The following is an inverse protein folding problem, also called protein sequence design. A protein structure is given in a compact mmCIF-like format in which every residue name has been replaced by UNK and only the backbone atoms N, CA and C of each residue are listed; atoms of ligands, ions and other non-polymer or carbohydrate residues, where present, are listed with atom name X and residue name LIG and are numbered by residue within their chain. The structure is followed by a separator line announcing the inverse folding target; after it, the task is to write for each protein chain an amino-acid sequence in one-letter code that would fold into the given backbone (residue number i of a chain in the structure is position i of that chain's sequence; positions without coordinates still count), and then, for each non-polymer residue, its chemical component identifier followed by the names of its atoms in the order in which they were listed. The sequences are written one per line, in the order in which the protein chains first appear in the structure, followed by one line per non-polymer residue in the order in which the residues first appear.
data_IF_549818810371
#
_entry.id   IF_549818810371
#
_cell.length_a   1.000
_cell.length_b   1.000
_cell.length_c   1.000
_cell.angle_alpha   90.00
_cell.angle_beta   90.00
_cell.angle_gamma   90.00
#
_symmetry.space_group_name_H-M   'P 1'
#
loop_
_entity.id
_entity.type
_entity.pdbx_description
1 polymer ?
#
# COMPACT_ATOMS: atom_id res chain seq x y z
N UNK A 1 6.25 -15.36 20.28
CA UNK A 1 5.96 -14.07 19.30
C UNK A 1 4.89 -14.98 18.02
N UNK A 2 5.39 -15.40 17.59
CA UNK A 2 5.30 -16.50 15.76
C UNK A 2 4.15 -17.12 16.81
N UNK A 3 3.60 -18.23 17.72
CA UNK A 3 3.11 -19.01 18.40
C UNK A 3 1.54 -18.16 19.03
N UNK A 4 1.99 -17.03 19.10
CA UNK A 4 0.49 -16.30 19.51
C UNK A 4 -0.24 -15.80 17.86
N UNK A 5 0.46 -16.12 16.66
CA UNK A 5 -0.14 -15.75 15.67
C UNK A 5 -1.05 -16.50 14.96
N UNK A 6 -0.33 -17.96 15.25
CA UNK A 6 -0.96 -18.67 14.56
C UNK A 6 -1.93 -20.12 15.99
N UNK A 7 -3.30 -19.57 15.99
CA UNK A 7 -4.11 -20.41 17.04
C UNK A 7 -3.30 -21.94 16.61
N UNK A 8 -3.35 -22.80 17.90
CA UNK A 8 -2.72 -24.33 17.90
C UNK A 8 -4.04 -24.98 17.49
N UNK A 9 -5.27 -24.81 17.26
CA UNK A 9 -6.51 -25.44 16.91
C UNK A 9 -7.06 -25.11 15.33
N UNK A 10 -6.55 -24.50 14.65
CA UNK A 10 -6.92 -23.66 13.53
C UNK A 10 -5.93 -23.97 12.04
N UNK A 11 -6.49 -25.05 11.03
CA UNK A 11 -5.76 -24.56 10.49
C UNK A 11 -6.21 -23.39 9.47
N UNK A 12 -5.01 -22.57 8.91
CA UNK A 12 -6.16 -21.10 8.38
C UNK A 12 -6.22 -21.31 6.45
N UNK A 13 -7.89 -21.01 6.37
CA UNK A 13 -8.19 -21.15 5.36
C UNK A 13 -7.75 -21.29 4.33
N UNK A 14 -6.65 -20.34 4.32
CA UNK A 14 -5.68 -19.18 3.31
C UNK A 14 -4.23 -19.11 3.66
N UNK A 15 -3.00 -19.50 3.40
CA UNK A 15 -1.87 -19.36 2.99
C UNK A 15 -1.84 -18.12 4.17
N UNK A 16 -0.42 -17.80 5.20
CA UNK A 16 -0.69 -16.88 5.50
C UNK A 16 1.07 -16.22 5.53
N UNK A 17 1.50 -15.47 4.99
CA UNK A 17 2.91 -14.94 5.11
C UNK A 17 3.21 -13.86 5.76
N UNK A 18 4.01 -13.97 6.40
CA UNK A 18 4.83 -13.55 7.81
C UNK A 18 5.85 -13.10 7.71
N UNK A 19 6.35 -11.85 7.57
CA UNK A 19 7.63 -10.96 7.28
C UNK A 19 8.41 -10.75 8.55
N UNK A 20 9.61 -11.54 8.87
CA UNK A 20 10.32 -11.02 9.70
C UNK A 20 11.77 -10.45 9.25
N UNK A 21 12.38 -9.80 9.95
CA UNK A 21 13.68 -9.18 10.24
C UNK A 21 14.25 -8.95 11.81
N UNK A 22 15.20 -8.94 11.36
CA UNK A 22 15.98 -8.57 13.05
C UNK A 22 15.35 -6.70 13.51
N UNK A 23 14.59 -6.45 12.55
CA UNK A 23 13.84 -5.13 13.87
C UNK A 23 12.45 -5.70 14.25
N UNK A 24 12.17 -6.91 14.13
CA UNK A 24 11.08 -7.53 15.12
C UNK A 24 11.66 -8.09 15.95
N UNK A 25 10.58 -7.33 16.81
CA UNK A 25 10.61 -7.31 18.39
C UNK A 25 11.06 -8.38 19.05
N UNK A 26 12.13 -8.53 20.08
CA UNK A 26 12.34 -10.07 20.39
C UNK A 26 12.90 -11.26 19.20
N UNK A 27 13.33 -10.35 18.17
CA UNK A 27 13.85 -11.51 17.37
C UNK A 27 15.09 -12.10 17.88
N UNK A 28 15.54 -13.39 17.97
CA UNK A 28 16.42 -14.08 18.46
C UNK A 28 16.62 -15.11 17.11
N UNK A 29 18.27 -15.34 16.44
CA UNK A 29 18.32 -16.19 15.59
C UNK A 29 17.94 -18.21 15.68
N UNK A 30 18.58 -18.60 17.06
CA UNK A 30 18.10 -19.78 17.39
C UNK A 30 16.74 -20.12 17.82
N UNK A 31 15.93 -18.92 18.76
CA UNK A 31 14.91 -18.99 19.08
C UNK A 31 14.04 -19.28 17.80
N UNK A 32 13.90 -18.65 16.46
CA UNK A 32 13.39 -17.98 15.22
C UNK A 32 13.51 -19.77 14.62
N UNK A 33 14.65 -20.54 14.82
CA UNK A 33 14.95 -21.96 14.33
C UNK A 33 14.37 -22.85 14.91
N UNK A 34 14.14 -22.81 16.37
CA UNK A 34 13.54 -23.45 16.99
C UNK A 34 11.75 -23.52 16.62
N UNK A 35 11.49 -22.64 16.62
CA UNK A 35 9.94 -22.21 16.58
C UNK A 35 9.43 -23.09 14.88
N UNK A 36 9.96 -22.64 13.99
CA UNK A 36 9.80 -23.18 12.82
C UNK A 36 9.84 -24.36 12.74
N UNK A 37 11.24 -25.09 13.05
CA UNK A 37 10.83 -26.90 13.68
C UNK A 37 9.58 -27.23 14.49
N UNK A 38 9.66 -26.09 15.34
CA UNK A 38 8.40 -26.73 16.15
C UNK A 38 7.16 -26.70 15.57
N UNK A 39 6.41 -26.25 14.71
CA UNK A 39 5.59 -25.54 13.98
C UNK A 39 5.26 -26.92 13.00
N UNK A 40 6.43 -27.25 12.34
CA UNK A 40 6.72 -28.50 11.32
C UNK A 40 6.47 -29.64 12.48
N UNK A 41 6.80 -29.65 13.37
CA UNK A 41 6.51 -31.30 14.22
C UNK A 41 5.36 -31.09 14.79
N UNK A 42 4.83 -30.30 15.43
CA UNK A 42 3.69 -29.92 16.69
C UNK A 42 2.48 -29.92 16.27
N UNK A 43 2.12 -28.82 15.07
CA UNK A 43 0.93 -28.53 15.22
C UNK A 43 0.32 -29.06 13.17
N UNK A 44 0.81 -30.09 12.57
CA UNK A 44 0.38 -29.93 11.49
C UNK A 44 0.21 -29.57 10.81
N UNK A 45 1.27 -28.06 10.82
CA UNK A 45 1.59 -26.82 9.35
C UNK A 45 2.34 -27.53 8.35
N UNK A 46 2.53 -26.93 7.49
CA UNK A 46 3.84 -27.01 6.50
C UNK A 46 4.29 -25.36 6.74
N UNK A 47 4.97 -25.10 7.53
CA UNK A 47 5.57 -23.74 7.22
C UNK A 47 6.93 -23.72 6.07
N UNK A 48 6.54 -23.17 5.37
CA UNK A 48 7.40 -22.94 3.65
C UNK A 48 8.58 -21.22 4.23
N UNK A 49 9.97 -21.79 4.85
CA UNK A 49 11.00 -20.60 5.23
C UNK A 49 11.64 -20.25 3.90
N UNK A 50 10.91 -18.68 3.50
CA UNK A 50 11.68 -18.11 2.53
C UNK A 50 12.53 -17.24 2.72
N UNK A 51 14.10 -17.67 2.38
CA UNK A 51 15.22 -16.38 2.88
C UNK A 51 15.51 -15.46 1.55
N UNK A 52 15.32 -14.29 1.87
CA UNK A 52 15.57 -13.23 0.84
C UNK A 52 16.82 -12.22 0.98
N UNK A 53 17.25 -12.09 0.16
CA UNK A 53 18.77 -11.98 0.46
C UNK A 53 19.13 -10.91 -1.13
N UNK A 54 20.25 -10.27 -0.69
CA UNK A 54 20.93 -9.63 -1.93
C UNK A 54 22.39 -9.23 -1.38
N UNK A 55 23.34 -8.89 -3.11
CA UNK A 55 24.33 -8.42 -2.31
C UNK A 55 24.89 -6.95 -1.70
N UNK A 56 25.62 -6.81 -0.49
CA UNK A 56 25.83 -5.92 0.34
C UNK A 56 25.81 -4.53 -0.48
N UNK A 57 26.61 -4.29 -1.60
CA UNK A 57 26.25 -3.53 -2.25
C UNK A 57 25.30 -2.51 -2.45
N UNK A 58 24.39 -3.75 -3.29
CA UNK A 58 22.74 -3.26 -3.82
C UNK A 58 22.34 -3.02 -2.69
N UNK A 59 22.16 -3.97 -1.13
CA UNK A 59 21.45 -3.76 -0.21
C UNK A 59 22.49 -1.98 0.87
N UNK A 60 23.69 -1.97 0.49
CA UNK A 60 24.06 -0.78 0.54
C UNK A 60 23.34 0.39 0.17
N UNK A 61 23.22 0.53 -1.82
CA UNK A 61 22.15 1.30 -2.32
C UNK A 61 21.04 1.80 -1.96
N UNK A 62 20.15 0.49 -1.80
CA UNK A 62 18.65 0.26 -1.47
C UNK A 62 18.52 1.00 -0.11
N UNK A 63 19.69 1.14 0.60
CA UNK A 63 19.64 1.93 1.96
C UNK A 63 19.57 3.32 1.81
N UNK A 64 20.70 3.74 1.08
CA UNK A 64 20.90 5.16 0.78
C UNK A 64 20.23 6.02 0.15
N UNK A 65 19.33 5.18 -0.79
CA UNK A 65 18.69 5.46 -1.39
C UNK A 65 16.91 5.26 -0.96
N UNK A 66 16.64 4.79 -0.07
CA UNK A 66 15.35 4.46 0.99
C UNK A 66 15.83 5.90 2.16
N UNK A 67 16.37 6.24 2.20
CA UNK A 67 17.06 7.40 3.62
C UNK A 67 16.38 6.22 4.99
N UNK A 68 16.53 5.25 5.00
CA UNK A 68 16.17 4.82 6.08
C UNK A 68 17.54 4.43 6.77
N UNK A 69 17.56 4.12 8.05
CA UNK A 69 18.52 3.70 8.63
C UNK A 69 18.77 2.42 9.04
N UNK A 70 19.96 1.98 8.59
CA UNK A 70 20.15 0.75 8.99
C UNK A 70 20.07 -0.08 10.55
N UNK A 71 19.51 -0.79 10.97
CA UNK A 71 19.20 -1.19 12.43
C UNK A 71 20.09 -1.22 13.51
N UNK A 72 21.51 -2.04 12.24
CA UNK A 72 22.76 -2.06 12.99
C UNK A 72 23.69 -1.42 12.97
N UNK A 73 23.27 0.02 12.23
CA UNK A 73 24.79 1.22 12.03
C UNK A 73 24.16 2.13 12.96
N UNK A 74 24.15 2.13 14.11
CA UNK A 74 24.59 2.64 15.17
C UNK A 74 25.81 3.23 15.72
N UNK A 75 26.48 2.50 15.62
CA UNK A 75 28.21 2.03 15.92
C UNK A 75 28.99 1.50 14.85
N UNK A 76 28.47 1.71 14.03
CA UNK A 76 29.47 1.34 12.76
C UNK A 76 28.81 1.82 11.36
N UNK A 77 30.00 1.71 10.48
CA UNK A 77 29.37 2.37 8.97
C UNK A 77 28.23 1.11 8.40
N UNK A 78 27.54 1.65 7.38
CA UNK A 78 26.57 1.02 6.88
C UNK A 78 26.75 -0.30 6.42
N UNK A 79 28.23 -0.73 5.60
CA UNK A 79 28.60 -1.92 5.03
C UNK A 79 28.33 -2.82 6.01
N UNK A 80 29.45 -2.59 7.21
CA UNK A 80 29.79 -3.12 8.20
C UNK A 80 29.01 -3.66 8.78
N UNK A 81 27.52 -3.17 8.86
CA UNK A 81 26.23 -3.47 9.70
C UNK A 81 25.26 -4.41 8.83
N UNK A 82 25.47 -4.16 7.57
CA UNK A 82 25.11 -5.14 6.07
C UNK A 82 25.88 -6.50 6.30
N UNK A 83 26.62 -6.10 6.64
CA UNK A 83 27.60 -7.69 6.64
C UNK A 83 27.82 -8.71 7.86
N UNK A 84 27.25 -7.63 8.98
CA UNK A 84 27.23 -8.51 10.36
C UNK A 84 25.38 -8.91 10.72
N UNK A 85 24.66 -8.10 9.72
CA UNK A 85 23.36 -8.61 9.64
C UNK A 85 23.81 -9.94 9.20
N UNK A 86 24.04 -10.68 7.80
CA UNK A 86 24.19 -11.52 6.67
C UNK A 86 24.96 -12.69 7.72
N UNK A 87 25.83 -11.98 8.84
CA UNK A 87 26.40 -12.93 9.29
C UNK A 87 25.13 -13.99 10.68
N UNK A 88 24.62 -12.59 11.38
CA UNK A 88 23.70 -13.09 12.24
C UNK A 88 22.94 -13.84 11.82
N UNK A 89 22.20 -14.04 10.03
CA UNK A 89 21.25 -14.40 9.31
C UNK A 89 21.51 -15.68 8.86
N UNK A 90 22.62 -16.24 8.75
CA UNK A 90 23.76 -17.01 8.24
C UNK A 90 22.75 -18.49 8.45
N UNK A 91 22.62 -18.76 10.04
CA UNK A 91 21.75 -19.75 10.33
C UNK A 91 20.29 -20.28 9.54
N UNK A 92 20.12 -19.03 9.10
CA UNK A 92 18.65 -18.87 8.87
C UNK A 92 18.39 -19.10 7.92
N UNK A 93 19.40 -18.48 7.14
CA UNK A 93 19.62 -18.94 5.27
C UNK A 93 20.22 -19.86 5.45
N UNK A 94 20.81 -20.99 5.95
CA UNK A 94 21.25 -22.09 6.02
C UNK A 94 20.22 -23.46 5.68
N UNK A 95 19.30 -22.83 6.89
CA UNK A 95 17.99 -23.62 7.07
C UNK A 95 16.58 -23.03 6.28
N UNK A 96 16.63 -22.36 5.37
CA UNK A 96 15.38 -22.15 4.29
C UNK A 96 15.33 -22.66 3.42
N UNK A 97 14.31 -23.29 3.19
CA UNK A 97 13.99 -24.34 1.96
C UNK A 97 13.68 -23.56 0.73
N UNK A 98 13.66 -22.10 0.29
CA UNK A 98 14.17 -21.41 -0.40
C UNK A 98 15.00 -20.43 0.06
N UNK A 99 15.88 -20.23 -0.95
CA UNK A 99 16.34 -18.63 -0.87
C UNK A 99 16.17 -18.01 -2.31
N UNK A 100 16.31 -16.88 -2.36
CA UNK A 100 15.60 -15.60 -3.57
C UNK A 100 16.85 -14.49 -3.26
N UNK A 101 17.64 -14.51 -4.63
CA UNK A 101 18.69 -13.63 -4.40
C UNK A 101 18.08 -12.21 -5.25
N UNK A 102 17.68 -11.32 -4.96
CA UNK A 102 17.15 -10.35 -5.42
C UNK A 102 18.20 -9.23 -5.86
N UNK A 103 19.63 -9.79 -5.93
CA UNK A 103 20.66 -8.37 -6.49
C UNK A 103 20.46 -7.75 -7.66
N UNK A 104 19.76 -8.58 -8.67
CA UNK A 104 19.57 -8.41 -10.23
C UNK A 104 18.11 -7.70 -10.88
N UNK A 105 17.05 -8.33 -9.23
CA UNK A 105 15.88 -8.61 -9.63
C UNK A 105 14.97 -7.06 -9.40
N UNK A 106 13.72 -6.91 -10.14
CA UNK A 106 13.28 -6.06 -9.99
C UNK A 106 12.47 -6.26 -9.01
N UNK A 107 10.91 -5.48 -7.98
CA UNK A 107 10.35 -5.72 -7.59
C UNK A 107 8.94 -6.98 -8.31
N UNK A 108 8.34 -6.65 -9.33
CA UNK A 108 7.52 -7.21 -9.96
C UNK A 108 8.14 -8.67 -10.48
N UNK A 109 9.04 -9.02 -10.67
CA UNK A 109 10.24 -10.49 -10.83
C UNK A 109 10.00 -11.18 -9.69
N UNK A 110 10.28 -10.60 -8.61
CA UNK A 110 10.55 -11.09 -7.11
C UNK A 110 8.84 -11.46 -6.68
N UNK A 111 7.73 -10.86 -6.58
CA UNK A 111 6.38 -11.09 -7.25
C UNK A 111 6.07 -12.50 -7.81
N UNK A 112 6.77 -12.07 -9.31
CA UNK A 112 5.99 -13.61 -10.04
C UNK A 112 6.40 -14.62 -9.47
N UNK A 113 7.90 -14.48 -9.02
CA UNK A 113 8.49 -16.14 -8.91
C UNK A 113 7.61 -16.79 -7.47
N UNK A 114 6.88 -15.42 -6.37
CA UNK A 114 6.13 -15.80 -5.04
C UNK A 114 5.33 -16.53 -5.83
N UNK A 115 4.16 -15.67 -6.63
CA UNK A 115 2.92 -16.31 -7.28
C UNK A 115 2.99 -17.37 -7.83
N UNK A 116 3.63 -17.57 -8.74
CA UNK A 116 4.20 -19.27 -9.64
C UNK A 116 4.69 -19.67 -8.57
N UNK A 117 5.20 -19.89 -7.30
CA UNK A 117 5.66 -21.01 -6.29
C UNK A 117 4.59 -21.40 -5.61
N UNK A 118 3.50 -20.18 -4.72
CA UNK A 118 2.35 -20.82 -4.25
C UNK A 118 1.10 -20.95 -4.85
N UNK A 119 1.22 -20.94 -5.92
CA UNK A 119 -0.31 -20.55 -6.47
C UNK A 119 -1.11 -20.03 -6.05
N UNK A 120 -0.95 -18.65 -5.50
CA UNK A 120 -1.33 -17.61 -5.49
C UNK A 120 -1.47 -17.10 -6.99
N UNK A 121 -3.03 -17.21 -7.03
CA UNK A 121 -3.44 -16.88 -8.36
C UNK A 121 -3.12 -15.46 -8.76
N UNK A 122 -3.55 -14.76 -9.65
CA UNK A 122 -2.79 -13.27 -10.08
C UNK A 122 -3.66 -12.56 -8.94
N UNK A 123 -2.81 -12.06 -7.72
CA UNK A 123 -3.37 -11.14 -6.99
C UNK A 123 -3.79 -10.02 -7.86
N UNK A 124 -5.49 -10.01 -7.91
CA UNK A 124 -6.35 -9.23 -9.34
C UNK A 124 -5.35 -7.61 -8.75
N UNK A 125 -4.50 -7.07 -9.88
CA UNK A 125 -3.82 -6.15 -10.33
C UNK A 125 -3.00 -5.44 -9.36
N UNK A 126 -3.06 -4.19 -9.57
CA UNK A 126 -2.15 -3.33 -8.92
C UNK A 126 -3.68 -2.29 -7.93
N UNK A 127 -3.75 -2.31 -6.77
CA UNK A 127 -5.14 -1.69 -5.83
C UNK A 127 -4.91 -0.11 -5.61
N UNK A 128 -6.12 0.13 -5.99
CA UNK A 128 -6.14 2.20 -6.13
C UNK A 128 -6.60 2.58 -5.19
N UNK A 129 -6.12 3.52 -4.58
CA UNK A 129 -6.97 4.36 -3.49
C UNK A 129 -7.21 5.12 -3.76
N UNK A 130 -8.37 5.77 -3.78
CA UNK A 130 -9.20 7.13 -4.17
C UNK A 130 -9.22 8.02 -3.10
N UNK A 131 -8.32 8.96 -2.59
CA UNK A 131 -8.71 9.46 -1.62
C UNK A 131 -9.20 11.04 -1.47
N UNK A 132 -10.40 11.65 -1.34
CA UNK A 132 -10.79 13.25 -0.72
C UNK A 132 -9.78 13.83 0.34
N UNK A 133 -9.33 14.76 0.30
CA UNK A 133 -8.56 15.41 0.98
C UNK A 133 -9.02 16.77 0.96
N UNK A 134 -8.50 17.65 2.72
CA UNK A 134 -8.38 19.12 2.67
C UNK A 134 -7.30 19.48 2.65
N UNK A 135 -6.79 20.49 1.51
CA UNK A 135 -5.94 21.42 2.03
C UNK A 135 -5.27 21.66 3.31
N UNK A 136 -6.43 22.51 3.91
CA UNK A 136 -5.40 22.81 5.81
C UNK A 136 -5.14 21.69 6.06
N UNK A 137 -6.16 20.94 5.87
CA UNK A 137 -5.41 19.51 7.19
C UNK A 137 -3.88 19.13 6.18
N UNK A 138 -3.55 19.59 5.66
CA UNK A 138 -2.32 19.00 4.66
C UNK A 138 -2.67 18.25 3.53
N UNK A 139 -1.62 17.29 2.33
CA UNK A 139 -1.88 16.46 1.68
C UNK A 139 -1.33 15.17 2.34
N UNK A 140 -2.07 14.52 2.12
CA UNK A 140 -1.68 12.74 2.76
C UNK A 140 -0.55 11.96 2.59
N UNK A 141 0.40 11.85 3.38
CA UNK A 141 1.92 11.77 2.69
C UNK A 141 2.13 10.42 1.93
N UNK A 142 0.89 9.56 2.15
CA UNK A 142 1.08 8.41 1.58
C UNK A 142 0.32 8.79 -0.22
N UNK A 143 -0.06 9.82 -0.83
CA UNK A 143 -0.35 10.28 -1.72
C UNK A 143 0.78 10.30 -2.95
N UNK A 144 0.88 9.46 -4.09
CA UNK A 144 0.96 9.30 -5.00
C UNK A 144 1.47 10.47 -6.26
N UNK A 145 0.03 10.51 -6.42
CA UNK A 145 -0.42 11.59 -7.42
C UNK A 145 -1.80 12.46 -6.73
N UNK A 146 -1.49 13.96 -7.01
CA UNK A 146 -2.02 15.03 -5.86
C UNK A 146 -3.05 15.75 -7.13
N UNK A 147 -4.11 15.68 -6.67
CA UNK A 147 -5.19 16.78 -7.97
C UNK A 147 -5.68 17.96 -7.23
N UNK A 148 -5.33 18.97 -7.71
CA UNK A 148 -5.96 20.22 -6.79
C UNK A 148 -7.27 20.61 -7.65
N UNK A 149 -8.33 20.19 -6.97
CA UNK A 149 -10.14 20.83 -7.86
C UNK A 149 -10.12 22.33 -7.23
N UNK A 150 -9.52 22.97 -6.75
CA UNK A 150 -10.39 24.67 -5.72
C UNK A 150 -10.84 24.68 -6.74
N UNK A 151 -10.35 25.39 -8.05
CA UNK A 151 -10.86 26.15 -9.11
C UNK A 151 -12.28 26.38 -9.50
N UNK A 152 -12.83 24.31 -9.42
CA UNK A 152 -14.29 24.49 -9.52
C UNK A 152 -15.14 25.29 -8.75
N UNK A 153 -16.49 25.37 -9.37
CA UNK A 153 -17.34 26.02 -8.03
C UNK A 153 -17.31 25.66 -7.10
N UNK A 154 -17.27 26.73 -5.97
CA UNK A 154 -17.30 25.46 -4.63
C UNK A 154 -19.01 25.80 -3.99
N UNK A 155 -19.34 25.24 -3.39
CA UNK A 155 -20.90 25.03 -3.27
C UNK A 155 -21.12 25.38 -1.55
N UNK A 156 -19.80 25.73 -0.68
CA UNK A 156 -20.00 26.42 0.32
C UNK A 156 -20.43 28.36 0.24
N UNK A 157 -20.37 28.38 -0.82
CA UNK A 157 -21.01 29.62 -0.85
C UNK A 157 -22.57 29.44 -1.56
N UNK A 158 -23.41 28.30 -1.72
CA UNK A 158 -24.74 28.50 -1.81
C UNK A 158 -25.08 27.83 -0.27
N UNK A 159 -26.05 28.87 0.44
CA UNK A 159 -26.89 28.23 1.89
C UNK A 159 -27.44 26.96 2.07
N UNK A 160 -27.84 26.46 0.70
CA UNK A 160 -28.57 24.91 0.88
C UNK A 160 -27.96 23.93 0.41
N UNK A 161 -26.19 24.53 -0.07
CA UNK A 161 -25.59 22.55 -0.42
C UNK A 161 -24.18 23.30 0.88
N UNK A 162 -24.11 24.19 1.43
CA UNK A 162 -23.02 24.82 2.41
C UNK A 162 -22.87 23.17 3.28
N UNK A 163 -24.10 22.46 4.12
CA UNK A 163 -23.89 21.56 5.01
C UNK A 163 -23.69 19.98 4.64
N UNK A 164 -23.83 20.13 3.09
CA UNK A 164 -23.90 19.07 2.53
C UNK A 164 -22.37 18.27 1.89
N UNK A 165 -22.63 17.30 1.60
CA UNK A 165 -21.34 16.83 0.80
C UNK A 165 -20.85 16.34 -0.28
N UNK A 166 -20.32 16.39 -0.79
CA UNK A 166 -19.68 16.01 -2.62
C UNK A 166 -20.84 14.51 -2.91
N UNK A 167 -21.18 13.64 -2.01
CA UNK A 167 -21.90 12.36 -1.54
C UNK A 167 -23.40 12.72 -2.64
N UNK A 168 -23.86 13.87 -1.56
CA UNK A 168 -25.46 14.30 -2.40
C UNK A 168 -25.56 14.72 -3.82
N UNK A 169 -26.70 14.79 -4.63
CA UNK A 169 -26.72 14.64 -5.85
C UNK A 169 -26.71 16.07 -6.46
N UNK A 170 -26.96 16.86 -5.25
CA UNK A 170 -27.35 18.21 -5.61
C UNK A 170 -26.24 19.01 -5.57
N UNK A 171 -25.08 18.65 -4.51
CA UNK A 171 -23.63 19.36 -4.70
C UNK A 171 -23.26 19.05 -5.88
N UNK A 172 -23.29 17.47 -5.93
CA UNK A 172 -22.77 17.03 -7.72
C UNK A 172 -23.04 17.85 -8.58
N UNK A 173 -24.72 17.97 -9.10
CA UNK A 173 -24.67 19.13 -9.93
C UNK A 173 -24.71 20.34 -10.12
N UNK A 174 -24.55 21.06 -9.15
CA UNK A 174 -24.00 22.26 -8.93
C UNK A 174 -22.34 21.93 -9.52
N UNK A 175 -21.53 21.26 -8.89
CA UNK A 175 -20.03 21.47 -9.14
C UNK A 175 -20.10 21.14 -10.61
N UNK A 176 -21.01 20.27 -11.48
CA UNK A 176 -21.56 19.91 -12.98
C UNK A 176 -21.86 20.78 -13.78
N UNK A 177 -22.12 22.25 -13.65
CA UNK A 177 -22.46 23.60 -13.40
C UNK A 177 -21.66 24.21 -14.11
N UNK A 178 -19.85 24.07 -13.76
CA UNK A 178 -18.57 25.05 -13.95
C UNK A 178 -18.52 24.57 -15.20
N UNK A 179 -18.36 25.53 -16.23
CA UNK A 179 -17.75 25.01 -17.38
C UNK A 179 -16.59 24.26 -17.62
N UNK A 180 -15.72 24.43 -16.70
CA UNK A 180 -14.02 23.50 -16.98
C UNK A 180 -14.41 22.40 -16.27
N UNK A 181 -15.79 21.95 -15.29
CA UNK A 181 -15.81 20.81 -15.29
C UNK A 181 -15.72 19.49 -15.72
N UNK A 182 -16.43 19.48 -17.38
CA UNK A 182 -16.66 18.60 -18.37
C UNK A 182 -14.92 18.11 -18.78
N UNK A 183 -14.38 19.14 -19.47
CA UNK A 183 -12.90 19.18 -19.62
C UNK A 183 -12.17 18.65 -18.38
N UNK A 184 -11.80 19.26 -17.50
CA UNK A 184 -10.93 18.40 -16.81
C UNK A 184 -11.11 16.96 -16.63
N UNK A 185 -12.54 16.96 -16.09
CA UNK A 185 -12.36 15.01 -16.11
C UNK A 185 -12.36 14.26 -16.92
N UNK A 186 -12.84 15.06 -18.07
CA UNK A 186 -12.37 14.13 -19.71
C UNK A 186 -10.80 13.82 -19.41
N UNK A 187 -10.04 14.83 -19.41
CA UNK A 187 -8.53 15.09 -19.28
C UNK A 187 -7.74 14.61 -18.30
N UNK A 188 -8.34 14.66 -16.99
CA UNK A 188 -8.22 13.98 -16.04
C UNK A 188 -8.00 12.13 -16.44
N UNK A 189 -9.04 11.59 -17.02
CA UNK A 189 -9.22 10.39 -16.82
C UNK A 189 -8.05 9.96 -18.50
N UNK A 190 -7.99 10.95 -19.57
CA UNK A 190 -7.20 10.23 -20.31
C UNK A 190 -5.80 10.73 -20.08
N UNK A 191 -5.63 11.36 -19.32
CA UNK A 191 -4.42 11.35 -18.87
C UNK A 191 -3.71 9.88 -17.38
N UNK A 192 -4.66 9.52 -17.24
CA UNK A 192 -4.75 8.31 -15.98
C UNK A 192 -4.42 7.26 -16.62
N UNK A 193 -5.28 6.97 -17.51
CA UNK A 193 -5.40 5.63 -18.28
C UNK A 193 -4.35 4.99 -18.88
N UNK A 194 -3.33 5.80 -19.82
CA UNK A 194 -2.24 4.95 -20.30
C UNK A 194 -1.02 4.72 -19.39
N UNK A 195 -1.02 5.61 -18.04
CA UNK A 195 -0.12 5.37 -16.67
C UNK A 195 -0.53 4.41 -15.78
N UNK A 196 -2.01 4.19 -16.16
CA UNK A 196 -2.30 3.11 -14.62
C UNK A 196 -1.64 1.76 -14.85
N UNK A 197 -1.91 1.07 -16.10
CA UNK A 197 -1.01 -0.13 -16.33
C UNK A 197 0.71 0.06 -16.45
N UNK A 198 1.24 1.06 -16.30
CA UNK A 198 2.29 1.41 -16.59
C UNK A 198 2.93 1.49 -15.21
N UNK A 199 1.99 1.86 -14.15
CA UNK A 199 2.72 1.73 -12.71
C UNK A 199 2.62 0.57 -11.92
N UNK A 200 1.57 -1.05 -12.45
CA UNK A 200 1.40 -1.83 -12.57
C UNK A 200 2.43 -2.95 -13.11
N UNK A 201 3.44 -2.52 -14.30
CA UNK A 201 4.54 -2.79 -15.03
C UNK A 201 5.50 -2.87 -14.00
N UNK A 202 5.68 -1.86 -13.44
CA UNK A 202 6.96 -1.46 -12.26
C UNK A 202 6.44 -2.23 -11.07
N UNK A 203 5.79 -3.14 -10.79
CA UNK A 203 5.41 -3.94 -9.99
C UNK A 203 4.91 -2.99 -8.35
N UNK A 204 4.26 -1.89 -9.17
CA UNK A 204 3.68 -1.16 -8.28
C UNK A 204 2.17 -1.85 -6.93
N UNK A 205 2.12 -2.77 -6.04
CA UNK A 205 1.12 -3.41 -5.46
C UNK A 205 -0.11 -2.09 -5.44
N UNK A 206 0.15 -1.33 -4.87
CA UNK A 206 -1.17 0.31 -4.80
C UNK A 206 -0.54 1.77 -4.77
N UNK A 207 -1.69 2.38 -5.52
CA UNK A 207 -1.56 3.56 -6.21
C UNK A 207 -2.56 4.51 -5.18
N UNK A 208 -2.12 5.26 -4.59
CA UNK A 208 -2.89 6.72 -3.74
C UNK A 208 -3.20 7.45 -4.53
N UNK A 209 -4.29 8.10 -5.49
CA UNK A 209 -4.45 9.64 -6.28
C UNK A 209 -5.56 9.56 -4.77
N UNK A 210 -4.86 10.95 -4.80
CA UNK A 210 -5.18 12.10 -3.68
C UNK A 210 -5.88 13.12 -4.50
N UNK A 211 -7.44 13.43 -4.18
CA UNK A 211 -8.28 14.70 -4.52
C UNK A 211 -7.98 15.93 -3.59
N UNK A 212 -7.61 17.08 -3.99
CA UNK A 212 -7.79 17.99 -2.67
C UNK A 212 -8.61 19.22 -3.37
N UNK A 213 -9.26 19.60 -2.37
CA UNK A 213 -10.04 20.93 -1.67
C UNK A 213 -9.81 21.85 -0.91
N UNK A 214 -10.43 23.00 -0.96
CA UNK A 214 -10.60 23.47 0.45
C UNK A 214 -10.68 23.29 2.19
N UNK A 215 -12.31 22.54 1.81
CA UNK A 215 -12.51 21.95 2.89
C UNK A 215 -12.22 20.23 2.91
N UNK A 216 -12.35 19.49 2.23
CA UNK A 216 -12.24 18.09 1.56
C UNK A 216 -13.61 17.56 1.70
N UNK A 217 -14.57 18.82 1.99
CA UNK A 217 -15.95 18.34 2.14
C UNK A 217 -16.59 17.48 0.55
N UNK A 218 -16.73 18.67 -0.33
CA UNK A 218 -17.70 18.61 -1.56
C UNK A 218 -17.00 18.75 -2.72
N UNK A 219 -15.83 19.43 -3.48
CA UNK A 219 -15.48 19.45 -4.71
C UNK A 219 -14.51 18.02 -4.63
N UNK A 220 -13.67 17.84 -3.67
CA UNK A 220 -12.71 16.95 -3.59
C UNK A 220 -13.46 15.67 -3.47
N UNK A 221 -14.54 15.22 -2.19
CA UNK A 221 -15.26 14.13 -2.29
C UNK A 221 -15.93 13.53 -3.80
N UNK A 222 -16.78 14.21 -4.18
CA UNK A 222 -17.12 14.52 -5.57
C UNK A 222 -16.47 13.80 -6.64
N UNK A 223 -15.32 14.53 -6.88
CA UNK A 223 -14.50 14.55 -8.10
C UNK A 223 -13.89 12.83 -8.03
N UNK A 224 -13.31 12.68 -6.31
CA UNK A 224 -12.62 11.35 -5.93
C UNK A 224 -13.63 10.26 -6.40
N UNK A 225 -15.20 10.38 -5.92
CA UNK A 225 -16.05 9.56 -6.30
C UNK A 225 -15.82 9.47 -7.87
N UNK A 226 -15.97 9.84 -8.58
CA UNK A 226 -16.37 9.90 -10.28
C UNK A 226 -15.10 9.27 -10.44
N UNK A 227 -13.88 9.57 -10.06
CA UNK A 227 -12.62 8.75 -10.24
C UNK A 227 -12.63 7.34 -10.09
N UNK A 228 -12.98 7.31 -8.96
CA UNK A 228 -13.11 5.79 -8.15
C UNK A 228 -14.07 4.61 -9.05
N UNK A 229 -15.21 5.51 -9.61
CA UNK A 229 -16.07 4.38 -9.93
C UNK A 229 -15.72 4.10 -11.26
N UNK A 230 -15.06 4.92 -12.30
CA UNK A 230 -14.45 5.14 -13.64
C UNK A 230 -13.03 4.17 -13.48
N UNK A 231 -12.40 4.01 -12.60
CA UNK A 231 -10.99 3.26 -12.71
C UNK A 231 -11.93 1.66 -12.07
N UNK A 232 -13.07 1.89 -11.28
CA UNK A 232 -13.64 0.51 -11.30
C UNK A 232 -14.14 -0.28 -12.56
N UNK A 233 -14.45 0.91 -13.44
CA UNK A 233 -15.64 0.45 -14.14
C UNK A 233 -13.78 -0.27 -15.73
N UNK A 234 -12.73 0.01 -15.36
CA UNK A 234 -11.19 -0.15 -16.09
C UNK A 234 -10.85 -1.65 -15.46
N UNK A 235 -11.76 -2.57 -14.72
CA UNK A 235 -11.19 -3.74 -13.70
C UNK A 235 -10.06 -3.53 -12.61
N UNK A 236 -9.88 -2.16 -11.84
CA UNK A 236 -8.92 -2.30 -11.62
C UNK A 236 -9.50 -2.17 -9.99
N UNK A 237 -8.99 -2.92 -8.64
CA UNK A 237 -9.83 -3.19 -7.57
C UNK A 237 -9.18 -1.57 -6.80
N UNK A 238 -10.32 -0.97 -6.76
CA UNK A 238 -10.56 0.50 -6.06
C UNK A 238 -10.97 0.66 -4.73
N UNK A 239 -10.61 1.40 -3.61
CA UNK A 239 -10.93 1.57 -2.42
C UNK A 239 -10.98 3.18 -2.12
N UNK A 240 -11.73 3.45 -2.32
CA UNK A 240 -12.44 4.96 -1.97
C UNK A 240 -12.78 5.50 -0.58
N UNK A 241 -12.02 6.58 -0.06
CA UNK A 241 -11.97 7.23 1.04
C UNK A 241 -12.11 8.65 1.20
N UNK A 242 -12.28 9.48 2.46
CA UNK A 242 -12.98 10.68 1.94
C UNK A 242 -12.39 11.32 3.91
N UNK A 243 -11.00 11.34 4.04
CA UNK A 243 -9.97 11.78 5.32
C UNK A 243 -10.91 12.97 5.75
N UNK A 244 -11.37 13.86 5.20
CA UNK A 244 -11.76 15.07 5.83
C UNK A 244 -13.23 15.14 5.79
N UNK A 245 -13.95 14.58 5.49
CA UNK A 245 -15.64 14.67 5.21
C UNK A 245 -15.91 14.55 6.63
N UNK A 246 -16.91 15.39 7.09
CA UNK A 246 -17.67 15.50 8.05
C UNK A 246 -18.36 14.25 8.24
N UNK A 247 -18.49 12.96 9.53
CA UNK A 247 -19.13 12.19 9.28
C UNK A 247 -20.75 12.85 9.14
N UNK A 248 -21.68 12.08 8.52
CA UNK A 248 -23.10 12.36 8.67
C UNK A 248 -23.83 12.11 10.02
N UNK A 249 -24.69 13.16 10.33
CA UNK A 249 -25.35 13.03 11.40
C UNK A 249 -25.82 11.68 11.45
N UNK A 250 -25.73 10.84 12.34
CA UNK A 250 -26.40 9.34 12.49
C UNK A 250 -28.02 9.73 12.50
N UNK A 251 -28.74 9.03 11.74
CA UNK A 251 -30.27 9.54 12.11
C UNK A 251 -30.62 8.58 13.21
N UNK A 252 -30.95 9.61 14.30
CA UNK A 252 -31.17 8.81 15.38
C UNK A 252 -32.64 8.10 15.35
N UNK A 253 -33.18 7.34 15.47
CA UNK A 253 -33.73 6.27 15.64
C UNK A 253 -35.06 7.21 16.40
#
# INVERSE_FOLDING_TARGET
MLSALVPSDCRPEQPIAIGLDIRTRDFGVDQFVEIVDRLRHQTGMDPLMIYVDADTAVLQRRFTETRRPHPLSHDRPLVDAIEHEKRLMAPIAATADMRIDTSRMKSAELRKILQDQFDIGETEGMAIFVKSFSFRQGVPAEADLVFDVRFLRNPHYDPELRLMTGLNAAVGRYIEEDPDFSGFVTRLKAMLEPILPRYAQEGKSYLTIAIGCTGGQHRSVYIARILNDWIADLGYDTHLSHRDKPDEPTSGE
#
